data_IF_557249461872
#
_entry.id   IF_557249461872
#
_cell.length_a   1.000
_cell.length_b   1.000
_cell.length_c   1.000
_cell.angle_alpha   90.00
_cell.angle_beta   90.00
_cell.angle_gamma   90.00
#
_symmetry.space_group_name_H-M   'P 1'
#
loop_
_entity.id
_entity.type
_entity.pdbx_description
1 polymer ?
#
# COMPACT_ATOMS: atom_id res chain seq x y z
N UNK A 1 41.64 53.44 16.24
CA UNK A 1 41.16 53.11 16.97
C UNK A 1 39.43 52.43 16.69
N UNK A 2 39.05 53.51 16.38
CA UNK A 2 37.46 53.17 15.46
C UNK A 2 37.15 52.95 14.41
N UNK A 3 38.10 53.29 13.56
CA UNK A 3 37.91 52.62 12.22
C UNK A 3 38.17 50.64 12.52
N UNK A 4 38.79 50.50 12.90
CA UNK A 4 38.97 49.16 13.49
C UNK A 4 37.74 48.59 14.43
N UNK A 5 37.07 49.19 14.94
CA UNK A 5 35.77 48.42 15.65
C UNK A 5 34.53 48.95 14.55
N UNK A 6 34.82 49.98 13.77
CA UNK A 6 33.39 49.50 12.45
C UNK A 6 33.96 48.39 11.52
N UNK A 7 34.75 48.12 11.29
CA UNK A 7 35.15 47.21 10.66
C UNK A 7 34.67 45.58 11.55
N UNK A 8 35.35 45.60 13.20
CA UNK A 8 34.92 44.70 13.51
C UNK A 8 33.40 44.55 13.68
N UNK A 9 32.73 44.93 13.59
CA UNK A 9 30.55 45.03 13.93
C UNK A 9 30.41 44.70 12.40
N UNK A 10 31.10 45.47 11.38
CA UNK A 10 30.66 45.22 10.18
C UNK A 10 30.89 43.73 9.94
N UNK A 11 32.50 43.20 9.90
CA UNK A 11 32.63 41.80 10.04
C UNK A 11 31.63 41.12 10.23
N UNK A 12 31.31 41.23 11.84
CA UNK A 12 30.33 40.41 12.89
C UNK A 12 29.34 40.80 11.90
N UNK A 13 28.00 41.26 11.72
CA UNK A 13 27.07 41.39 10.86
C UNK A 13 27.12 40.66 9.85
N UNK A 14 28.12 40.90 8.81
CA UNK A 14 28.48 39.71 7.86
C UNK A 14 28.36 38.08 7.98
N UNK A 15 29.22 38.03 8.99
CA UNK A 15 29.20 36.54 9.85
C UNK A 15 27.90 35.84 9.97
N UNK A 16 26.92 36.82 11.12
CA UNK A 16 25.77 36.47 11.54
C UNK A 16 24.64 36.27 10.28
N UNK A 17 24.62 37.18 9.27
CA UNK A 17 23.71 37.39 8.32
C UNK A 17 24.08 35.85 7.54
N UNK A 18 25.01 35.49 6.98
CA UNK A 18 26.23 34.47 6.44
C UNK A 18 25.67 32.68 7.78
N UNK A 19 25.82 32.78 8.41
CA UNK A 19 25.27 31.84 9.78
C UNK A 19 23.92 31.42 9.64
N UNK A 20 23.13 33.25 9.35
CA UNK A 20 21.42 32.68 9.39
C UNK A 20 20.95 32.15 7.80
N UNK A 21 21.93 32.47 7.10
CA UNK A 21 21.32 32.05 5.55
C UNK A 21 21.82 30.27 5.29
N UNK A 22 23.00 30.38 5.91
CA UNK A 22 23.27 28.11 6.29
C UNK A 22 22.77 27.97 7.02
N UNK A 23 21.84 28.35 8.42
CA UNK A 23 20.75 27.74 8.82
C UNK A 23 19.31 27.89 8.26
N UNK A 24 18.84 28.73 7.67
CA UNK A 24 18.11 28.52 6.71
C UNK A 24 17.88 27.52 5.53
N UNK A 25 19.33 27.78 4.78
CA UNK A 25 19.53 26.27 3.38
C UNK A 25 19.30 24.80 4.38
N UNK A 26 19.85 24.48 5.36
CA UNK A 26 19.78 23.40 5.80
C UNK A 26 18.62 23.05 6.99
N UNK A 27 18.10 24.20 6.99
CA UNK A 27 16.12 23.87 7.44
C UNK A 27 15.59 23.43 6.54
N UNK A 28 15.93 24.17 5.23
CA UNK A 28 14.98 24.05 4.07
C UNK A 28 15.17 22.64 3.32
N UNK A 29 16.71 22.27 3.41
CA UNK A 29 16.94 20.95 3.12
C UNK A 29 16.20 19.72 3.66
N UNK A 30 16.94 19.50 5.22
CA UNK A 30 16.37 19.03 5.64
C UNK A 30 14.36 18.79 6.19
N UNK A 31 14.36 19.85 6.08
CA UNK A 31 12.35 19.35 6.16
C UNK A 31 12.15 18.57 4.67
N UNK A 32 12.86 19.15 3.18
CA UNK A 32 12.36 18.15 2.35
C UNK A 32 12.52 16.90 2.22
N UNK A 33 13.91 16.69 2.66
CA UNK A 33 14.49 15.06 2.78
C UNK A 33 13.69 14.67 3.75
N UNK A 34 13.68 15.31 4.98
CA UNK A 34 12.53 14.67 6.13
C UNK A 34 10.87 14.21 5.71
N UNK A 35 10.38 15.16 5.09
CA UNK A 35 9.28 15.01 4.35
C UNK A 35 9.29 13.78 3.28
N UNK A 36 9.85 13.80 2.41
CA UNK A 36 10.56 12.89 1.07
C UNK A 36 10.56 11.42 1.70
N UNK A 37 11.64 11.79 2.66
CA UNK A 37 12.11 10.46 2.93
C UNK A 37 11.86 9.59 4.10
N UNK A 38 10.61 10.13 4.80
CA UNK A 38 9.20 9.85 5.42
C UNK A 38 8.68 8.87 5.17
N UNK A 39 7.93 9.19 3.73
CA UNK A 39 7.11 8.66 2.52
C UNK A 39 7.69 7.69 2.31
N UNK A 40 8.69 7.91 1.67
CA UNK A 40 9.66 7.13 0.95
C UNK A 40 10.01 5.56 1.59
N UNK A 41 10.18 5.74 3.02
CA UNK A 41 10.02 4.77 3.88
C UNK A 41 8.61 4.12 4.76
N UNK A 42 7.84 4.51 4.06
CA UNK A 42 6.98 4.30 4.88
C UNK A 42 6.64 3.11 3.39
N UNK A 43 6.46 3.58 2.43
CA UNK A 43 6.62 2.88 0.79
C UNK A 43 7.40 1.88 0.76
N UNK A 44 8.64 1.79 1.31
CA UNK A 44 9.18 0.41 1.65
C UNK A 44 8.76 -0.18 2.28
N UNK A 45 7.88 0.06 4.00
CA UNK A 45 7.60 -0.50 4.68
C UNK A 45 6.16 -1.54 4.07
N UNK A 46 5.04 -0.47 3.11
CA UNK A 46 4.31 -1.22 2.41
C UNK A 46 4.46 -2.26 1.16
N UNK A 47 6.20 -1.73 0.96
CA UNK A 47 6.02 -2.83 -0.11
C UNK A 47 6.38 -4.08 0.61
N UNK A 48 7.30 -4.35 1.63
CA UNK A 48 7.26 -5.45 2.83
C UNK A 48 6.13 -6.32 2.72
N UNK A 49 5.49 -5.43 3.42
CA UNK A 49 3.88 -5.88 4.09
C UNK A 49 2.80 -6.61 2.38
N UNK A 50 3.41 -5.70 1.21
CA UNK A 50 2.97 -6.18 -0.09
C UNK A 50 3.48 -7.82 -0.25
N UNK A 51 4.46 -7.64 -0.20
CA UNK A 51 5.48 -9.43 -0.28
C UNK A 51 4.60 -10.27 0.87
N UNK A 52 4.95 -10.21 1.68
CA UNK A 52 4.40 -10.70 3.17
C UNK A 52 3.10 -11.39 2.52
N UNK A 53 2.02 -10.47 2.77
CA UNK A 53 0.30 -11.12 2.10
C UNK A 53 0.45 -11.74 0.60
N UNK A 54 1.45 -11.38 -0.06
CA UNK A 54 1.27 -12.32 -1.47
C UNK A 54 2.23 -13.66 -1.07
N UNK A 55 2.58 -13.80 -0.14
CA UNK A 55 3.71 -15.01 0.51
C UNK A 55 2.65 -15.76 1.41
N UNK A 56 1.81 -14.90 1.84
CA UNK A 56 0.61 -15.76 2.50
C UNK A 56 -0.28 -16.49 1.63
N UNK A 57 -1.07 -15.30 0.38
CA UNK A 57 -1.99 -15.99 -0.67
C UNK A 57 -0.88 -17.55 -1.16
N UNK A 58 0.31 -17.23 -1.19
CA UNK A 58 0.60 -18.38 -1.92
C UNK A 58 0.67 -19.81 -1.68
N UNK A 59 1.02 -19.09 0.22
CA UNK A 59 0.88 -20.53 1.19
C UNK A 59 0.10 -21.33 1.10
N UNK A 60 -1.81 -20.47 1.25
CA UNK A 60 -3.10 -20.86 1.35
C UNK A 60 -3.08 -22.04 -0.39
N UNK A 61 -2.35 -21.51 -1.67
CA UNK A 61 -2.57 -22.08 -2.41
C UNK A 61 -1.68 -23.33 -2.32
N UNK A 62 -0.43 -23.35 -2.01
CA UNK A 62 0.34 -24.53 -1.60
C UNK A 62 -0.34 -25.52 -1.39
N UNK A 63 -0.78 -25.01 0.53
CA UNK A 63 -2.11 -25.73 1.55
C UNK A 63 -2.96 -26.93 0.39
N UNK A 64 -3.59 -25.94 -0.80
CA UNK A 64 -4.96 -26.91 -1.45
C UNK A 64 -4.20 -27.98 -1.79
N UNK A 65 -3.34 -27.91 -2.69
CA UNK A 65 -2.38 -28.44 -3.30
C UNK A 65 -2.10 -29.63 -2.74
N UNK A 66 -1.03 -29.57 -1.54
CA UNK A 66 -0.34 -30.53 -0.36
C UNK A 66 -1.96 -31.58 -0.35
N UNK A 67 -3.06 -30.95 0.38
CA UNK A 67 -3.98 -31.31 0.75
C UNK A 67 -4.80 -32.03 -0.34
N UNK A 68 -4.54 -32.10 -1.25
CA UNK A 68 -5.21 -32.70 -2.35
C UNK A 68 -4.15 -34.24 -3.20
N UNK A 69 -2.64 -33.90 -3.08
CA UNK A 69 -1.79 -34.41 -3.01
C UNK A 69 -1.91 -35.65 -2.37
N UNK A 70 -2.25 -35.42 -0.60
CA UNK A 70 -1.76 -36.62 -0.22
C UNK A 70 -3.16 -37.73 0.47
N UNK A 71 -4.42 -36.68 -0.17
CA UNK A 71 -5.56 -37.79 -0.48
C UNK A 71 -5.20 -38.47 -1.58
N UNK A 72 -4.61 -38.12 -2.73
CA UNK A 72 -4.34 -39.21 -3.80
C UNK A 72 -3.24 -40.16 -3.52
N UNK A 73 -2.64 -39.84 -2.55
CA UNK A 73 -1.51 -40.91 -2.09
C UNK A 73 -2.20 -41.65 -1.02
N UNK A 74 -2.53 -41.53 -0.10
CA UNK A 74 -3.32 -42.20 0.95
C UNK A 74 -4.02 -43.13 0.41
N UNK A 75 -4.88 -42.75 -0.88
CA UNK A 75 -5.57 -44.03 -1.39
C UNK A 75 -7.73 -43.88 -0.97
N UNK A 76 -7.40 -42.12 -0.63
CA UNK A 76 -8.68 -41.45 -0.69
C UNK A 76 -9.22 -40.74 -1.66
N UNK A 77 -8.43 -40.90 -3.02
CA UNK A 77 -8.87 -40.75 -4.43
C UNK A 77 -10.30 -40.73 -4.52
N UNK A 78 -11.14 -40.55 -5.65
CA UNK A 78 -11.98 -40.20 -6.10
C UNK A 78 -12.45 -41.82 -6.77
N UNK A 79 -11.50 -42.38 -6.61
CA UNK A 79 -11.16 -43.80 -7.18
C UNK A 79 -11.61 -44.87 -5.98
N UNK A 80 -13.02 -44.91 -5.75
CA UNK A 80 -13.50 -46.12 -5.12
C UNK A 80 -14.64 -46.76 -6.03
N UNK A 81 -13.70 -48.09 -6.89
CA UNK A 81 -14.62 -48.83 -7.88
C UNK A 81 -16.12 -49.50 -7.07
N UNK A 82 -16.83 -49.14 -6.23
CA UNK A 82 -17.46 -49.52 -5.41
C UNK A 82 -19.20 -48.28 -5.05
N UNK A 83 -18.72 -47.27 -5.54
CA UNK A 83 -19.37 -45.98 -5.34
C UNK A 83 -18.73 -44.39 -5.22
N UNK A 84 -19.53 -43.28 -5.04
CA UNK A 84 -19.47 -42.09 -4.88
C UNK A 84 -18.88 -41.84 -3.11
N UNK A 85 -17.88 -41.68 -2.60
CA UNK A 85 -18.23 -41.50 -1.34
C UNK A 85 -18.12 -39.55 -1.07
N UNK A 86 -19.38 -39.46 -0.66
CA UNK A 86 -20.14 -38.17 -0.55
C UNK A 86 -19.45 -37.65 0.55
N UNK A 87 -19.15 -37.85 1.56
CA UNK A 87 -18.49 -37.40 2.35
C UNK A 87 -16.72 -37.10 2.72
N UNK A 88 -16.06 -37.76 1.62
CA UNK A 88 -14.73 -37.22 1.24
C UNK A 88 -14.92 -36.09 -0.05
N UNK A 89 -15.77 -35.58 -0.31
CA UNK A 89 -16.36 -34.36 -1.82
C UNK A 89 -16.16 -33.60 -1.08
N UNK A 90 -17.83 -33.45 0.16
CA UNK A 90 -17.61 -32.73 0.86
C UNK A 90 -17.04 -31.62 2.01
N UNK A 91 -16.32 -32.74 2.25
CA UNK A 91 -15.04 -32.35 3.29
C UNK A 91 -13.77 -31.48 2.53
N UNK A 92 -13.46 -32.17 1.19
CA UNK A 92 -12.61 -31.46 0.02
C UNK A 92 -13.48 -30.52 -0.39
N UNK A 93 -14.30 -30.14 -0.59
CA UNK A 93 -15.11 -28.48 -1.11
C UNK A 93 -15.02 -27.74 0.14
N UNK A 94 -15.14 -27.89 1.39
CA UNK A 94 -15.10 -27.33 2.80
C UNK A 94 -13.67 -26.78 2.64
N UNK A 95 -12.79 -27.63 2.82
CA UNK A 95 -11.56 -27.26 3.26
C UNK A 95 -10.60 -26.78 1.97
N UNK A 96 -10.88 -26.78 1.05
CA UNK A 96 -10.75 -25.64 0.08
C UNK A 96 -11.19 -24.73 -0.60
N UNK A 97 -12.64 -24.52 -0.29
CA UNK A 97 -13.37 -23.49 -0.05
C UNK A 97 -12.85 -22.08 0.91
N UNK A 98 -12.65 -22.58 2.16
CA UNK A 98 -12.08 -21.68 3.54
C UNK A 98 -10.99 -21.12 2.47
N UNK A 99 -10.11 -22.40 2.05
CA UNK A 99 -8.23 -21.88 2.06
C UNK A 99 -8.47 -21.10 0.58
N UNK A 100 -9.49 -21.02 -0.06
CA UNK A 100 -9.76 -20.36 -1.60
C UNK A 100 -9.90 -18.88 -0.94
N UNK A 101 -11.00 -18.49 -0.07
CA UNK A 101 -11.57 -17.62 0.54
C UNK A 101 -10.57 -16.73 1.18
N UNK A 102 -9.75 -17.06 2.33
CA UNK A 102 -8.25 -16.71 2.82
C UNK A 102 -7.03 -16.56 1.83
N UNK A 103 -7.04 -17.36 0.61
CA UNK A 103 -6.12 -16.80 -0.36
C UNK A 103 -6.66 -15.79 -1.14
N UNK A 104 -7.92 -15.43 -1.71
CA UNK A 104 -8.26 -14.14 -1.94
C UNK A 104 -8.28 -13.29 -1.37
N UNK A 105 -8.67 -13.36 0.37
CA UNK A 105 -8.35 -11.98 0.94
C UNK A 105 -6.52 -11.48 0.88
N UNK A 106 -5.74 -12.42 1.44
CA UNK A 106 -4.38 -12.03 1.32
C UNK A 106 -4.18 -11.70 -0.32
N UNK A 107 -4.45 -12.04 -1.35
CA UNK A 107 -4.38 -11.43 -2.21
C UNK A 107 -4.72 -10.11 -2.70
N UNK A 108 -5.77 -9.23 -2.28
CA UNK A 108 -6.76 -8.01 -2.07
C UNK A 108 -5.59 -7.31 -1.28
N UNK A 109 -5.50 -7.72 -0.06
CA UNK A 109 -4.14 -7.02 0.84
C UNK A 109 -3.19 -6.91 0.38
N UNK A 110 -2.17 -7.80 -0.19
CA UNK A 110 -1.21 -7.60 -0.75
C UNK A 110 -1.56 -6.35 -2.57
N UNK A 111 -2.36 -6.50 -2.77
CA UNK A 111 -2.80 -5.57 -3.76
C UNK A 111 -3.11 -3.85 -3.38
N UNK A 112 -3.60 -3.90 -1.86
CA UNK A 112 -4.11 -2.64 -1.71
C UNK A 112 -2.66 -2.02 -1.02
N UNK A 113 -1.80 -2.98 -0.46
CA UNK A 113 -0.87 -2.32 0.25
C UNK A 113 0.38 -1.87 -0.89
N UNK A 114 0.15 -2.67 -2.20
CA UNK A 114 0.71 -2.03 -3.29
C UNK A 114 0.32 -0.98 -4.08
N UNK A 115 -1.20 -0.28 -4.01
CA UNK A 115 -1.42 0.70 -4.52
C UNK A 115 -0.77 1.70 -3.83
N UNK A 116 -0.90 1.35 -2.31
CA UNK A 116 -0.54 2.71 -1.44
C UNK A 116 1.27 2.96 -1.42
N UNK A 117 1.82 1.51 -1.48
CA UNK A 117 3.38 1.65 -1.63
C UNK A 117 3.53 2.93 -2.82
N UNK A 118 3.00 2.83 -4.21
CA UNK A 118 3.00 3.45 -5.07
C UNK A 118 3.04 5.02 -4.85
N UNK A 119 1.55 4.92 -4.49
CA UNK A 119 1.10 6.34 -3.78
C UNK A 119 2.26 7.18 -3.51
N UNK A 120 2.25 6.59 -2.33
CA UNK A 120 3.42 7.08 -1.53
C UNK A 120 4.87 7.49 -1.93
N UNK A 121 5.71 6.38 -2.86
CA UNK A 121 6.62 6.99 -3.55
C UNK A 121 6.30 7.95 -4.71
N UNK A 122 5.34 7.77 -5.53
CA UNK A 122 5.11 9.08 -5.77
C UNK A 122 5.23 10.27 -5.30
N UNK A 123 4.52 10.14 -4.09
CA UNK A 123 4.20 11.51 -3.66
C UNK A 123 5.85 12.08 -2.91
N UNK A 124 6.35 11.19 -2.41
CA UNK A 124 8.08 11.30 -1.90
C UNK A 124 8.57 11.60 -2.97
N UNK A 125 8.51 11.34 -4.64
CA UNK A 125 9.28 11.75 -5.73
C UNK A 125 8.46 13.30 -6.38
N UNK A 126 7.88 13.44 -5.79
CA UNK A 126 6.59 14.73 -6.47
C UNK A 126 7.64 15.92 -5.35
N UNK A 127 7.49 15.54 -4.17
CA UNK A 127 7.94 16.48 -3.21
C UNK A 127 9.42 16.72 -3.44
N UNK A 128 10.27 15.65 -3.76
CA UNK A 128 12.05 15.88 -3.93
C UNK A 128 11.73 16.61 -5.47
N UNK A 129 10.97 16.13 -6.28
CA UNK A 129 11.13 17.42 -7.82
C UNK A 129 10.68 18.06 -7.50
N UNK A 130 9.80 18.70 -6.51
CA UNK A 130 9.36 20.24 -6.79
C UNK A 130 10.60 21.61 -6.48
N UNK A 131 11.43 21.68 -5.90
CA UNK A 131 12.01 22.62 -6.23
C UNK A 131 12.43 22.65 -7.49
N UNK A 132 13.56 21.68 -8.04
CA UNK A 132 13.92 21.84 -8.94
C UNK A 132 13.12 22.12 -10.46
N UNK A 133 12.02 21.95 -10.00
CA UNK A 133 10.76 21.72 -10.94
C UNK A 133 10.51 23.32 -11.13
N UNK A 134 10.07 24.15 -10.15
CA UNK A 134 9.77 25.64 -9.61
C UNK A 134 11.20 26.59 -10.28
N UNK A 135 12.46 26.17 -9.77
CA UNK A 135 13.92 27.18 -10.40
C UNK A 135 13.72 27.56 -11.48
N UNK A 136 12.89 27.62 -12.37
CA UNK A 136 12.98 27.96 -13.52
C UNK A 136 11.78 29.11 -14.26
N UNK A 137 11.15 29.43 -13.03
CA UNK A 137 10.35 30.04 -12.94
C UNK A 137 10.42 31.84 -12.40
N UNK A 138 9.66 32.61 -12.62
CA UNK A 138 9.50 33.83 -11.83
C UNK A 138 9.00 33.84 -10.70
N UNK A 139 9.71 34.55 -9.47
CA UNK A 139 9.78 34.65 -8.40
C UNK A 139 8.13 34.72 -7.53
N UNK A 140 7.38 35.59 -8.68
CA UNK A 140 5.66 35.35 -8.18
C UNK A 140 5.09 34.75 -8.46
N UNK A 141 5.47 33.79 -9.72
CA UNK A 141 4.71 32.31 -10.00
C UNK A 141 5.12 31.00 -9.32
N UNK A 142 6.39 31.35 -8.84
CA UNK A 142 6.72 30.63 -8.12
C UNK A 142 6.13 30.30 -6.28
N UNK A 143 5.92 31.38 -6.12
CA UNK A 143 5.15 32.05 -4.74
C UNK A 143 3.73 31.87 -4.56
N UNK A 144 2.77 31.92 -6.16
CA UNK A 144 1.54 31.70 -6.47
C UNK A 144 1.55 30.12 -5.91
N UNK A 145 2.25 28.86 -7.22
CA UNK A 145 2.53 27.89 -6.98
C UNK A 145 2.09 27.23 -5.42
N UNK A 146 3.61 27.71 -4.65
CA UNK A 146 3.67 26.88 -3.22
C UNK A 146 2.57 27.64 -2.22
N UNK A 147 1.55 28.99 -2.99
CA UNK A 147 0.30 28.61 -2.09
C UNK A 147 -0.77 28.03 -2.26
N UNK A 148 -0.88 28.17 -3.90
CA UNK A 148 -2.19 26.74 -4.55
C UNK A 148 -1.58 25.48 -3.51
N UNK A 149 -0.11 24.58 -3.89
CA UNK A 149 0.13 23.57 -3.25
C UNK A 149 -0.23 23.31 -1.96
N UNK A 150 0.22 24.78 -0.43
CA UNK A 150 0.11 24.86 0.54
C UNK A 150 -1.33 24.49 0.44
N UNK A 151 -2.44 24.74 0.22
CA UNK A 151 -4.10 25.30 0.30
C UNK A 151 -4.61 23.82 -0.25
N UNK A 152 -3.95 22.96 -1.18
CA UNK A 152 -4.52 21.74 -1.88
C UNK A 152 -3.82 20.44 -0.55
N UNK A 153 -2.59 20.52 -0.10
CA UNK A 153 -2.25 19.63 0.34
C UNK A 153 -2.50 19.78 2.25
N UNK A 154 -2.90 20.96 2.40
CA UNK A 154 -3.10 21.54 4.36
C UNK A 154 -4.54 21.88 4.34
N UNK A 155 -5.09 22.42 3.19
CA UNK A 155 -6.04 22.89 3.40
C UNK A 155 -7.55 21.90 3.07
N UNK A 156 -7.13 20.43 2.79
CA UNK A 156 -7.81 19.70 3.01
C UNK A 156 -8.49 19.41 4.35
N UNK A 157 -9.92 19.30 5.20
CA UNK A 157 -10.16 18.70 6.08
C UNK A 157 -9.94 17.20 5.96
N UNK A 158 -8.79 16.62 6.11
CA UNK A 158 -8.91 15.11 6.25
C UNK A 158 -9.63 14.34 6.87
N UNK A 159 -10.51 14.89 8.17
CA UNK A 159 -11.36 14.06 8.78
C UNK A 159 -12.51 13.51 7.90
N UNK A 160 -11.77 12.41 6.66
CA UNK A 160 -12.97 12.15 5.77
C UNK A 160 -14.31 11.41 6.46
N UNK A 161 -15.47 11.33 6.47
CA UNK A 161 -16.32 10.69 7.31
C UNK A 161 -15.95 9.15 6.90
N UNK A 162 -15.75 8.24 7.80
CA UNK A 162 -15.55 6.70 7.55
C UNK A 162 -16.41 6.42 6.31
N UNK A 163 -16.56 6.49 5.42
CA UNK A 163 -17.17 5.62 4.14
C UNK A 163 -17.16 3.59 4.43
N UNK A 164 -17.67 3.30 5.42
CA UNK A 164 -17.74 1.68 5.86
C UNK A 164 -17.37 0.96 4.54
N UNK A 165 -16.13 0.44 4.86
CA UNK A 165 -15.31 -0.57 4.13
C UNK A 165 -16.18 -1.21 3.44
N UNK A 166 -16.48 -1.13 2.40
CA UNK A 166 -17.24 -2.41 1.76
C UNK A 166 -17.01 -3.63 1.75
N UNK A 167 -17.05 -4.12 2.85
CA UNK A 167 -16.87 -5.63 2.99
C UNK A 167 -17.90 -6.42 2.00
N UNK A 168 -16.88 -7.48 1.44
CA UNK A 168 -17.98 -8.16 0.37
C UNK A 168 -19.51 -8.42 0.47
N UNK A 169 -19.80 -7.25 -1.09
CA UNK A 169 -21.34 -6.99 -1.17
C UNK A 169 -22.09 -8.55 -0.67
N UNK A 170 -23.24 -8.62 -0.24
CA UNK A 170 -23.73 -9.24 0.11
C UNK A 170 -24.35 -9.92 -0.87
N UNK A 171 -24.22 -9.62 -2.25
CA UNK A 171 -24.63 -10.27 -3.52
C UNK A 171 -23.58 -11.74 -3.69
N UNK A 172 -22.11 -10.72 -3.98
CA UNK A 172 -20.93 -11.75 -4.31
C UNK A 172 -21.27 -13.09 -3.29
N UNK A 173 -21.96 -13.18 -1.86
CA UNK A 173 -22.13 -14.74 -1.24
C UNK A 173 -22.90 -14.85 -1.78
N UNK A 174 -24.02 -14.45 -2.11
CA UNK A 174 -24.92 -15.42 -2.95
C UNK A 174 -25.27 -15.75 -4.20
N UNK A 175 -24.25 -14.98 -5.16
CA UNK A 175 -24.00 -15.36 -6.31
C UNK A 175 -22.84 -16.69 -6.46
N UNK A 176 -22.09 -16.87 -5.39
CA UNK A 176 -21.37 -17.92 -5.16
C UNK A 176 -21.99 -19.05 -4.86
N UNK A 177 -23.11 -18.84 -3.85
CA UNK A 177 -24.18 -20.09 -3.10
C UNK A 177 -25.17 -20.41 -4.17
N UNK A 178 -25.66 -19.63 -4.84
CA UNK A 178 -26.53 -19.98 -6.04
C UNK A 178 -25.44 -21.06 -7.24
N UNK A 179 -24.57 -20.50 -7.54
CA UNK A 179 -23.53 -21.38 -8.08
C UNK A 179 -23.10 -22.51 -7.85
N UNK A 180 -22.70 -22.72 -6.62
CA UNK A 180 -22.67 -23.80 -6.07
C UNK A 180 -23.70 -24.69 -5.73
N UNK A 181 -25.12 -24.01 -5.48
CA UNK A 181 -25.71 -25.04 -5.41
C UNK A 181 -26.65 -25.55 -6.62
N UNK A 182 -26.66 -24.65 -8.08
CA UNK A 182 -26.28 -25.07 -9.30
C UNK A 182 -25.90 -26.25 -9.60
N UNK A 183 -24.55 -26.08 -8.97
CA UNK A 183 -23.41 -27.19 -9.44
C UNK A 183 -23.67 -28.84 -8.68
N UNK A 184 -24.34 -28.35 -7.43
CA UNK A 184 -24.78 -29.56 -6.46
C UNK A 184 -26.06 -30.30 -7.19
N UNK A 185 -27.11 -29.39 -8.08
CA UNK A 185 -28.41 -30.07 -8.50
C UNK A 185 -28.27 -30.69 -9.71
N UNK A 186 -27.28 -29.99 -10.29
CA UNK A 186 -26.80 -30.51 -11.92
C UNK A 186 -26.05 -32.38 -11.66
N UNK A 187 -25.45 -32.09 -10.84
CA UNK A 187 -24.38 -33.67 -10.58
C UNK A 187 -25.27 -34.34 -9.60
N UNK A 188 -26.28 -34.11 -8.25
CA UNK A 188 -27.27 -34.86 -8.37
C UNK A 188 -28.14 -35.78 -8.99
N UNK A 189 -28.14 -35.15 -10.14
CA UNK A 189 -29.30 -35.62 -11.45
C UNK A 189 -29.18 -36.36 -12.26
N UNK A 190 -27.78 -36.98 -12.66
CA UNK A 190 -27.19 -37.77 -13.33
C UNK A 190 -26.83 -39.04 -12.58
#
# INVERSE_FOLDING_TARGET
MYDKFKNFIHQSETNIEEKHQNILEIHGLVASDGVAGGYAKLAKDEQQSANTWRLIAMGCYALIFIWVMIKGKLGFGIDSLTGINWPTIITTLSVTGVSFVAAQYASRQSRLHRVTEQRMRWFALEVKALDPFIASLTTDQQQKLKEELANRLFGQDRVAEEKPVRGMAPGTVKEIAEAVTDAVQTVGKS
#
